data_IF_065231448475
#
_entry.id   IF_065231448475
#
_cell.length_a   1.000
_cell.length_b   1.000
_cell.length_c   1.000
_cell.angle_alpha   90.00
_cell.angle_beta   90.00
_cell.angle_gamma   90.00
#
_symmetry.space_group_name_H-M   'P 1'
#
loop_
_entity.id
_entity.type
_entity.pdbx_description
1 polymer ?
#
# COMPACT_ATOMS: atom_id res chain seq x y z
N UNK A 1 16.35 -9.98 24.08
CA UNK A 1 15.61 -10.05 22.95
C UNK A 1 15.38 -8.86 21.88
N UNK A 2 16.37 -9.39 21.06
CA UNK A 2 16.97 -8.69 19.99
C UNK A 2 16.10 -9.27 18.85
N UNK A 3 14.44 -7.91 18.27
CA UNK A 3 13.86 -8.08 17.52
C UNK A 3 14.48 -7.48 15.88
N UNK A 4 14.92 -8.11 15.45
CA UNK A 4 15.30 -7.97 13.90
C UNK A 4 14.77 -8.21 12.49
N UNK A 5 14.94 -7.21 11.89
CA UNK A 5 14.00 -7.55 10.35
C UNK A 5 14.80 -7.76 9.34
N UNK A 6 14.78 -8.85 8.94
CA UNK A 6 15.32 -9.56 7.26
C UNK A 6 14.68 -9.09 6.52
N UNK A 7 15.54 -8.56 5.30
CA UNK A 7 14.36 -8.28 4.00
C UNK A 7 14.79 -9.19 3.03
N UNK A 8 14.11 -9.92 2.71
CA UNK A 8 14.48 -10.45 1.35
C UNK A 8 13.85 -9.59 -0.05
N UNK A 9 14.62 -9.24 -0.72
CA UNK A 9 14.19 -8.48 -1.65
C UNK A 9 13.57 -9.49 -3.20
N UNK A 10 14.14 -10.66 -3.27
CA UNK A 10 14.00 -11.57 -4.52
C UNK A 10 13.01 -12.55 -4.15
N UNK A 11 12.25 -13.15 -3.06
CA UNK A 11 10.83 -13.08 -2.50
C UNK A 11 10.17 -12.05 -2.10
N UNK A 12 10.25 -11.04 -2.17
CA UNK A 12 9.32 -9.59 -1.72
C UNK A 12 9.02 -9.91 -0.44
N UNK A 13 9.81 -10.40 0.79
CA UNK A 13 9.31 -10.55 2.03
C UNK A 13 10.46 -9.93 3.16
N UNK A 14 9.71 -9.49 3.86
CA UNK A 14 10.72 -8.94 5.66
C UNK A 14 10.03 -10.46 6.15
N UNK A 15 11.04 -10.81 7.15
CA UNK A 15 10.72 -11.69 8.30
C UNK A 15 11.29 -10.96 9.53
N UNK A 16 10.84 -10.93 10.64
CA UNK A 16 10.62 -10.03 12.03
C UNK A 16 10.39 -11.74 13.01
N UNK A 17 11.90 -11.52 13.28
CA UNK A 17 12.55 -13.05 14.42
C UNK A 17 13.47 -12.16 15.56
N UNK A 18 13.29 -12.82 16.65
CA UNK A 18 14.28 -12.76 17.69
C UNK A 18 15.50 -13.52 17.57
N UNK A 19 16.71 -12.59 17.29
CA UNK A 19 17.45 -12.93 17.20
C UNK A 19 18.63 -13.79 18.16
N UNK A 20 18.57 -13.53 19.19
CA UNK A 20 18.75 -14.47 20.51
C UNK A 20 18.44 -15.37 20.65
N UNK A 21 17.37 -16.14 20.24
CA UNK A 21 16.12 -17.36 19.76
C UNK A 21 17.33 -18.59 19.46
N UNK A 22 17.83 -19.62 20.53
CA UNK A 22 18.31 -20.60 20.13
C UNK A 22 17.58 -21.85 19.55
N UNK A 23 15.99 -21.42 19.20
CA UNK A 23 14.93 -23.00 19.03
C UNK A 23 13.92 -22.48 18.27
N UNK A 24 13.78 -23.04 16.64
CA UNK A 24 12.67 -22.97 16.04
C UNK A 24 11.46 -22.39 16.44
N UNK A 25 11.01 -21.22 15.89
CA UNK A 25 9.58 -20.38 15.77
C UNK A 25 8.79 -21.61 15.86
N UNK A 26 7.82 -21.42 16.62
CA UNK A 26 6.48 -22.63 16.96
C UNK A 26 5.73 -22.04 16.25
N UNK A 27 5.52 -20.75 15.32
CA UNK A 27 4.60 -19.91 15.33
C UNK A 27 4.95 -19.19 14.11
N UNK A 28 4.43 -18.92 12.99
CA UNK A 28 4.63 -17.55 12.28
C UNK A 28 3.21 -17.04 11.59
N UNK A 29 3.06 -16.15 11.50
CA UNK A 29 2.22 -15.34 11.03
C UNK A 29 2.46 -14.11 9.92
N UNK A 30 2.01 -14.46 9.12
CA UNK A 30 2.46 -13.87 7.07
C UNK A 30 1.11 -12.77 7.51
N UNK A 31 1.54 -11.47 7.04
CA UNK A 31 0.90 -10.45 6.49
C UNK A 31 1.21 -9.93 5.15
N UNK A 32 -0.12 -10.12 4.99
CA UNK A 32 0.19 -8.74 3.72
C UNK A 32 -1.48 -8.24 2.98
N UNK A 33 -1.26 -7.01 2.72
CA UNK A 33 -2.69 -5.82 2.52
C UNK A 33 -3.74 -6.61 3.60
N UNK A 34 -3.43 -6.15 4.78
CA UNK A 34 -4.25 -5.95 6.15
C UNK A 34 -4.81 -7.35 6.10
N UNK A 35 -4.86 -8.35 5.50
CA UNK A 35 -5.14 -9.82 5.66
C UNK A 35 -3.80 -10.86 6.49
N UNK A 36 -4.03 -11.56 7.61
CA UNK A 36 -3.11 -12.12 8.20
C UNK A 36 -3.56 -13.37 8.20
N UNK A 37 -2.72 -14.32 8.04
CA UNK A 37 -2.45 -15.69 8.47
C UNK A 37 -1.77 -16.50 9.15
N UNK A 38 -1.48 -17.12 10.36
CA UNK A 38 -0.73 -18.21 11.74
C UNK A 38 -0.91 -18.96 11.10
N UNK A 39 0.25 -19.60 11.29
CA UNK A 39 0.97 -21.25 10.92
C UNK A 39 1.76 -21.85 11.93
N UNK A 40 1.12 -23.11 12.61
CA UNK A 40 1.61 -23.71 13.84
C UNK A 40 2.54 -24.39 13.39
N UNK A 41 3.69 -24.97 13.54
CA UNK A 41 4.65 -25.96 13.85
C UNK A 41 3.75 -27.23 14.49
N UNK A 42 4.03 -28.32 13.90
CA UNK A 42 2.95 -29.76 13.78
C UNK A 42 4.55 -30.26 14.99
N UNK A 43 3.57 -31.26 15.64
CA UNK A 43 4.35 -32.41 16.52
C UNK A 43 5.57 -33.05 15.88
N UNK A 44 6.97 -32.86 16.22
CA UNK A 44 7.63 -33.74 15.34
C UNK A 44 7.56 -33.10 13.66
N UNK A 45 7.52 -31.93 13.06
CA UNK A 45 7.71 -31.21 12.52
C UNK A 45 9.00 -30.50 12.18
N UNK A 46 9.58 -30.95 11.28
CA UNK A 46 11.41 -29.94 11.02
C UNK A 46 11.17 -28.76 10.01
N UNK A 47 11.73 -27.81 10.84
CA UNK A 47 12.21 -26.23 10.42
C UNK A 47 12.05 -25.73 9.27
N UNK A 48 12.54 -27.02 8.03
CA UNK A 48 12.53 -27.11 7.20
C UNK A 48 10.80 -26.86 6.30
N UNK A 49 10.47 -28.22 7.12
CA UNK A 49 8.87 -28.30 6.46
C UNK A 49 7.75 -26.97 6.64
N UNK A 50 8.03 -26.13 7.97
CA UNK A 50 7.00 -25.22 8.61
C UNK A 50 7.48 -24.33 7.47
N UNK A 51 8.83 -23.90 7.34
CA UNK A 51 9.10 -23.08 6.30
C UNK A 51 8.89 -23.32 5.07
N UNK A 52 8.46 -24.15 4.19
CA UNK A 52 7.99 -24.45 3.08
C UNK A 52 6.40 -24.69 2.89
N UNK A 53 5.62 -24.89 4.08
CA UNK A 53 4.19 -24.29 4.40
C UNK A 53 3.95 -22.97 4.76
N UNK A 54 5.06 -21.86 4.88
CA UNK A 54 5.09 -20.61 4.82
C UNK A 54 5.10 -19.81 4.18
N UNK A 55 6.05 -20.64 2.74
CA UNK A 55 6.19 -20.02 1.73
C UNK A 55 4.83 -20.43 0.88
N UNK A 56 4.34 -21.78 0.77
CA UNK A 56 3.22 -22.00 0.04
C UNK A 56 2.02 -21.02 0.38
N UNK A 57 1.97 -21.10 1.39
CA UNK A 57 0.45 -20.09 1.89
C UNK A 57 0.77 -18.52 1.71
N UNK A 58 2.24 -18.23 1.15
CA UNK A 58 2.32 -16.64 0.83
C UNK A 58 2.25 -16.63 -0.38
N UNK A 59 2.38 -17.48 -1.36
CA UNK A 59 2.24 -17.69 -2.83
C UNK A 59 0.49 -17.86 -2.73
N UNK A 60 -0.12 -18.99 -1.63
CA UNK A 60 -1.46 -18.41 -2.09
C UNK A 60 -1.70 -17.76 -1.74
N UNK A 61 -1.59 -16.96 -1.13
CA UNK A 61 -2.02 -15.59 -0.69
C UNK A 61 -2.17 -14.37 -1.36
N UNK A 62 -0.87 -14.34 -2.37
CA UNK A 62 -0.43 -13.76 -3.76
C UNK A 62 -1.24 -14.00 -4.91
N UNK A 63 -1.56 -15.43 -5.13
CA UNK A 63 -2.61 -15.45 -6.16
C UNK A 63 -3.99 -15.17 -6.05
N UNK A 64 -4.70 -15.58 -4.45
CA UNK A 64 -5.81 -14.64 -4.53
C UNK A 64 -5.72 -13.26 -4.63
N UNK A 65 -4.74 -12.37 -4.34
CA UNK A 65 -4.38 -11.49 -4.72
C UNK A 65 -4.64 -10.88 -6.06
N UNK A 66 -3.55 -11.64 -6.66
CA UNK A 66 -3.44 -11.42 -8.72
C UNK A 66 -4.47 -11.70 -8.78
N UNK A 67 -5.96 -12.46 -8.53
CA UNK A 67 -6.71 -12.55 -9.25
C UNK A 67 -7.73 -11.83 -8.37
N UNK A 68 -8.31 -10.92 -8.16
CA UNK A 68 -8.84 -10.22 -7.37
C UNK A 68 -8.83 -9.15 -8.03
N UNK A 69 -9.95 -8.08 -7.53
CA UNK A 69 -9.88 -6.64 -8.51
C UNK A 69 -8.61 -5.85 -8.39
N UNK A 70 -7.74 -6.25 -8.09
CA UNK A 70 -6.34 -5.71 -7.52
C UNK A 70 -5.43 -6.07 -8.05
N UNK A 71 -4.73 -6.13 -9.11
CA UNK A 71 -4.02 -6.52 -10.48
C UNK A 71 -2.90 -5.12 -10.47
N UNK A 72 -1.91 -5.87 -10.17
CA UNK A 72 -0.67 -5.10 -10.18
C UNK A 72 -0.19 -4.83 -8.93
N UNK A 73 -0.39 -5.88 -8.15
CA UNK A 73 0.00 -5.91 -6.75
C UNK A 73 1.20 -7.25 -6.20
N UNK A 74 0.78 -8.05 -7.00
CA UNK A 74 1.74 -9.13 -7.02
C UNK A 74 3.18 -9.43 -6.80
N UNK A 75 3.83 -8.22 -6.40
CA UNK A 75 5.20 -7.89 -5.86
C UNK A 75 5.32 -7.24 -4.18
N UNK A 76 3.91 -6.98 -3.88
CA UNK A 76 4.25 -6.03 -2.50
C UNK A 76 4.81 -7.11 -1.59
N UNK A 77 5.56 -6.30 -0.71
CA UNK A 77 6.54 -6.79 0.51
C UNK A 77 5.56 -7.42 1.43
N UNK A 78 5.41 -9.15 1.73
CA UNK A 78 4.86 -9.38 2.72
C UNK A 78 5.62 -9.43 4.17
N UNK A 79 4.99 -9.64 5.24
CA UNK A 79 6.30 -9.46 6.40
C UNK A 79 5.41 -10.96 7.31
N UNK A 80 6.64 -11.13 7.30
CA UNK A 80 6.45 -13.04 8.62
C UNK A 80 6.87 -12.78 9.71
N UNK A 81 6.06 -12.91 10.65
CA UNK A 81 6.73 -12.66 12.15
C UNK A 81 6.97 -14.06 12.82
N UNK A 82 8.68 -14.02 13.14
CA UNK A 82 9.00 -15.77 13.04
C UNK A 82 8.57 -16.12 14.54
N UNK A 83 7.69 -16.77 15.26
CA UNK A 83 7.30 -16.83 16.77
C UNK A 83 7.11 -15.11 17.61
N UNK A 84 6.54 -14.34 17.23
CA UNK A 84 6.86 -13.39 17.62
C UNK A 84 5.31 -12.73 17.23
N UNK A 85 4.11 -12.29 18.32
CA UNK A 85 3.39 -11.87 17.94
C UNK A 85 3.36 -9.99 17.42
N UNK A 86 2.79 -9.73 15.70
CA UNK A 86 3.06 -8.33 15.90
C UNK A 86 1.89 -7.13 16.71
N UNK A 87 3.00 -6.09 17.08
CA UNK A 87 2.59 -5.52 18.15
C UNK A 87 1.41 -4.64 17.37
N UNK A 88 0.22 -4.14 18.02
CA UNK A 88 -1.40 -3.38 17.64
C UNK A 88 -0.44 -2.28 16.92
N UNK A 89 0.46 -1.33 16.85
CA UNK A 89 0.98 -0.41 16.49
C UNK A 89 1.25 -1.01 15.25
N UNK A 90 2.09 -2.36 14.80
CA UNK A 90 2.81 -2.74 13.48
C UNK A 90 1.64 -3.14 12.79
N UNK A 91 0.58 -4.02 13.56
CA UNK A 91 -0.93 -4.29 12.61
C UNK A 91 -1.27 -3.02 11.89
N UNK A 92 -1.93 -1.98 13.01
CA UNK A 92 -2.39 -0.28 12.14
C UNK A 92 -1.22 0.09 11.23
N UNK A 93 0.21 -0.26 11.13
CA UNK A 93 1.06 0.55 10.29
C UNK A 93 1.00 -0.13 8.66
N UNK A 94 0.46 -1.87 9.33
CA UNK A 94 0.41 -2.94 7.91
C UNK A 94 -1.18 -2.09 6.72
N UNK A 95 -1.78 -1.46 8.01
CA UNK A 95 -3.60 -1.55 7.36
C UNK A 95 -3.26 -0.07 6.75
N UNK A 96 -2.54 0.79 7.41
CA UNK A 96 -2.52 2.38 7.04
C UNK A 96 -1.68 2.10 5.70
N UNK A 97 -0.62 1.78 5.66
CA UNK A 97 0.07 1.46 4.16
C UNK A 97 -0.81 0.68 3.32
N UNK A 98 -1.72 -0.17 3.13
CA UNK A 98 -3.02 -0.91 3.10
C UNK A 98 -3.74 0.25 2.24
N UNK A 99 -4.33 0.99 3.20
CA UNK A 99 -5.13 2.26 3.22
C UNK A 99 -4.60 3.42 2.41
N UNK A 100 -3.28 4.01 2.56
CA UNK A 100 -3.21 4.42 1.35
C UNK A 100 -2.60 3.97 0.01
N UNK A 101 -2.42 3.18 -0.26
CA UNK A 101 -2.41 2.19 -1.52
C UNK A 101 -3.58 2.42 -1.97
N UNK A 102 -4.50 1.52 -1.38
CA UNK A 102 -6.14 1.77 -2.10
C UNK A 102 -6.52 2.85 -2.56
N UNK A 103 -6.68 4.15 -1.76
CA UNK A 103 -6.75 5.71 -2.13
C UNK A 103 -5.90 5.92 -2.85
N UNK A 104 -4.60 5.96 -3.19
CA UNK A 104 -3.41 5.97 -4.04
C UNK A 104 -4.45 5.57 -5.30
N UNK A 105 -4.72 4.41 -5.45
CA UNK A 105 -5.35 3.62 -6.60
C UNK A 105 -6.24 3.96 -6.99
N UNK A 106 -7.21 4.63 -6.36
CA UNK A 106 -8.99 5.26 -6.21
C UNK A 106 -9.12 6.39 -6.37
N UNK A 107 -7.51 7.56 -6.45
CA UNK A 107 -6.94 8.58 -6.89
C UNK A 107 -6.25 8.90 -7.98
N UNK A 108 -5.91 7.76 -8.70
CA UNK A 108 -5.81 7.67 -10.20
C UNK A 108 -6.62 7.70 -11.54
N UNK A 109 -6.36 8.16 -12.32
CA UNK A 109 -7.18 8.49 -13.75
C UNK A 109 -7.16 7.24 -14.21
N UNK A 110 -6.38 6.17 -14.23
CA UNK A 110 -5.35 5.18 -14.89
C UNK A 110 -6.30 4.22 -13.98
N UNK A 111 -6.49 4.14 -13.29
CA UNK A 111 -7.64 2.54 -12.51
C UNK A 111 -9.29 3.57 -12.06
N UNK A 112 -9.55 4.71 -12.03
CA UNK A 112 -10.37 4.40 -11.58
C UNK A 112 -10.97 5.88 -12.43
N UNK A 113 -11.95 6.03 -13.32
CA UNK A 113 -12.89 6.77 -14.06
C UNK A 113 -13.59 7.46 -13.55
N UNK A 114 -14.27 7.56 -12.49
CA UNK A 114 -15.40 8.62 -11.76
C UNK A 114 -14.01 9.62 -11.13
N UNK A 115 -14.65 10.58 -11.73
CA UNK A 115 -14.20 12.40 -11.20
C UNK A 115 -14.53 12.19 -9.84
N UNK A 116 -15.36 11.93 -9.10
CA UNK A 116 -15.75 12.72 -7.48
C UNK A 116 -14.98 11.60 -7.25
N UNK A 117 -15.47 10.45 -7.01
CA UNK A 117 -14.53 8.94 -6.28
C UNK A 117 -12.97 9.68 -6.10
N UNK A 118 -12.23 10.22 -7.19
CA UNK A 118 -10.59 10.61 -7.25
C UNK A 118 -10.40 11.93 -6.32
N UNK A 119 -11.73 12.62 -6.46
CA UNK A 119 -11.74 13.69 -5.68
C UNK A 119 -11.57 13.14 -3.95
N UNK A 120 -12.47 12.37 -3.15
CA UNK A 120 -12.46 12.05 -2.55
C UNK A 120 -11.32 11.43 -1.48
N UNK A 121 -11.14 10.28 -2.65
CA UNK A 121 -9.54 9.72 -2.16
C UNK A 121 -8.83 10.29 -2.39
N UNK A 122 -8.14 11.48 -2.73
CA UNK A 122 -6.99 12.77 -2.35
C UNK A 122 -7.10 13.29 -0.99
N UNK A 123 -8.53 13.99 -0.94
CA UNK A 123 -8.90 14.55 0.37
C UNK A 123 -8.21 13.52 1.36
N UNK A 124 -8.62 11.80 1.44
CA UNK A 124 -8.74 10.93 2.53
C UNK A 124 -7.74 11.42 2.62
N UNK A 125 -6.71 10.76 1.41
CA UNK A 125 -5.16 10.54 1.24
C UNK A 125 -4.22 11.89 2.34
N UNK A 126 -4.69 12.99 1.83
CA UNK A 126 -4.20 14.28 2.21
C UNK A 126 -4.48 14.70 3.82
N UNK A 127 -5.66 13.84 4.34
CA UNK A 127 -6.02 13.88 5.60
C UNK A 127 -4.98 12.86 6.58
N UNK A 128 -4.96 11.97 5.67
CA UNK A 128 -3.73 10.86 6.50
C UNK A 128 -2.28 10.84 6.24
N UNK A 129 -2.37 12.03 5.84
CA UNK A 129 -0.85 12.48 5.26
C UNK A 129 -0.37 13.69 6.25
N UNK A 130 -1.64 14.55 6.63
CA UNK A 130 -1.78 15.73 7.80
C UNK A 130 -1.21 16.78 6.89
N UNK A 131 -1.49 16.89 5.87
CA UNK A 131 -1.67 17.89 4.69
C UNK A 131 -3.43 18.48 4.94
N UNK A 132 -3.37 19.15 5.54
CA UNK A 132 -4.65 19.89 6.16
C UNK A 132 -4.72 21.09 5.94
N UNK A 133 -3.84 22.12 5.23
CA UNK A 133 -4.21 23.13 4.95
C UNK A 133 -3.40 23.06 3.07
N UNK A 134 -5.15 23.82 2.32
CA UNK A 134 -4.60 23.63 1.14
C UNK A 134 -3.53 24.84 0.37
N UNK A 135 -2.16 24.13 -0.03
CA UNK A 135 -1.31 25.52 -0.25
C UNK A 135 -2.46 26.30 -1.06
N UNK A 136 -2.71 27.54 -0.36
CA UNK A 136 -3.42 29.33 -1.21
C UNK A 136 -2.70 28.91 -2.65
N UNK A 137 -3.30 28.21 -3.23
CA UNK A 137 -3.08 28.64 -4.83
C UNK A 137 -3.64 29.91 -5.44
N UNK A 138 -2.77 31.28 -5.04
CA UNK A 138 -3.37 32.15 -5.46
C UNK A 138 -3.54 32.34 -6.94
N UNK A 139 -4.46 31.26 -7.29
CA UNK A 139 -5.24 31.86 -9.05
C UNK A 139 -5.46 33.36 -9.00
N UNK A 140 -4.57 34.07 -9.74
CA UNK A 140 -4.60 35.12 -10.09
C UNK A 140 -5.42 35.17 -11.30
N UNK A 141 -6.43 35.68 -11.01
CA UNK A 141 -7.09 35.73 -11.74
C UNK A 141 -7.02 36.75 -12.99
N UNK A 142 -6.24 37.17 -13.82
CA UNK A 142 -5.92 38.34 -14.64
C UNK A 142 -7.14 38.70 -15.01
N UNK A 143 -8.21 39.64 -14.62
CA UNK A 143 -9.11 40.21 -15.09
C UNK A 143 -9.11 40.81 -16.42
N UNK A 144 -7.88 40.90 -16.82
CA UNK A 144 -7.53 41.43 -18.20
C UNK A 144 -7.24 39.93 -18.74
N UNK A 145 -7.33 38.90 -18.38
CA UNK A 145 -6.85 37.61 -19.45
C UNK A 145 -8.15 37.66 -20.27
N UNK A 146 -9.63 37.83 -19.55
CA UNK A 146 -10.72 37.68 -20.21
C UNK A 146 -10.93 38.59 -20.96
N UNK A 147 -10.66 40.06 -20.95
CA UNK A 147 -10.68 40.55 -22.05
C UNK A 147 -10.03 40.78 -23.28
N UNK A 148 -8.41 40.46 -22.99
CA UNK A 148 -7.38 40.39 -23.94
C UNK A 148 -8.13 38.84 -25.15
N UNK A 149 -8.40 38.08 -24.33
CA UNK A 149 -9.28 37.10 -25.01
C UNK A 149 -10.59 37.56 -26.28
N UNK A 150 -11.44 38.16 -25.61
CA UNK A 150 -12.43 38.66 -26.33
C UNK A 150 -11.69 39.45 -27.29
N UNK A 151 -10.59 40.44 -27.15
CA UNK A 151 -10.11 41.29 -28.06
C UNK A 151 -9.37 40.76 -29.25
N UNK A 152 -8.85 39.30 -28.63
CA UNK A 152 -8.01 38.94 -29.57
C UNK A 152 -9.02 37.91 -30.55
N UNK A 153 -10.28 37.37 -30.07
CA UNK A 153 -11.27 36.78 -30.96
C UNK A 153 -11.88 37.70 -31.86
N UNK A 154 -12.42 39.14 -31.22
CA UNK A 154 -13.38 39.76 -32.41
C UNK A 154 -11.68 40.10 -33.02
N UNK A 155 -10.56 40.45 -33.21
CA UNK A 155 -10.03 40.47 -33.99
C UNK A 155 -9.51 39.59 -34.75
N UNK A 156 -9.67 38.55 -34.96
CA UNK A 156 -9.46 36.72 -35.42
C UNK A 156 -10.75 37.16 -36.74
N UNK A 157 -11.97 37.63 -35.95
CA UNK A 157 -13.08 37.54 -37.02
C UNK A 157 -13.51 38.69 -38.05
N UNK A 158 -12.78 39.89 -37.42
CA UNK A 158 -12.73 41.02 -37.90
C UNK A 158 -11.52 40.56 -39.57
N UNK A 159 -10.48 39.38 -39.41
CA UNK A 159 -9.44 39.13 -40.34
C UNK A 159 -10.07 37.82 -41.35
N UNK A 160 -11.25 37.46 -41.12
CA UNK A 160 -11.74 36.36 -42.23
C UNK A 160 -12.76 36.84 -43.45
#
# INVERSE_FOLDING_TARGET
MSIITHTDRAARLHIVFDDERTAPPAHYTIWIEGRDRVIVAQPFESPAVVWQRVLGQLADMRDVIRRGAWEGRDGIFATIYAGIRPTEQQKQAHIRDWIVFCLTRLASPSFNKDGDSRVQALVALSELHGITAPRVVNVTLLADLHEQVKAEIARREVQQ
#
